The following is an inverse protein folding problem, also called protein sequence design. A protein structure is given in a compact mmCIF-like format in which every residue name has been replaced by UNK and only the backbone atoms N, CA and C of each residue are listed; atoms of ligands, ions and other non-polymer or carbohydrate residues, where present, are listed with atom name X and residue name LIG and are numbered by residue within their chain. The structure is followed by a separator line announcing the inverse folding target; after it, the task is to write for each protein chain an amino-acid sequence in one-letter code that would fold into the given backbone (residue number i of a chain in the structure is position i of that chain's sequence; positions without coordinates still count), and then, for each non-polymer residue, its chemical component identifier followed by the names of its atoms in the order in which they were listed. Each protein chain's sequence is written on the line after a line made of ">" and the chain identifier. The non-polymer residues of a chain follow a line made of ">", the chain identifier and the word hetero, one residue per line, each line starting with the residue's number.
data_IF_373118158090
#
_entry.id   IF_373118158090
#
_cell.length_a   1.000
_cell.length_b   1.000
_cell.length_c   1.000
_cell.angle_alpha   90.00
_cell.angle_beta   90.00
_cell.angle_gamma   90.00
#
_symmetry.space_group_name_H-M   'P 1'
#
loop_
_entity.id
_entity.type
_entity.pdbx_description
1 polymer ?
#
# COMPACT_ATOMS: atom_id res chain seq x y z
N UNK A 1 -17.30 -11.56 9.55
CA UNK A 1 -18.45 -12.23 11.05
C UNK A 1 -17.68 -12.74 11.56
N UNK A 2 -16.77 -13.60 11.71
CA UNK A 2 -15.74 -14.46 12.11
C UNK A 2 -15.63 -14.33 13.39
N UNK A 3 -16.13 -14.61 14.44
CA UNK A 3 -15.92 -14.54 15.92
C UNK A 3 -14.52 -14.94 16.05
N UNK A 4 -13.95 -14.56 17.60
CA UNK A 4 -12.50 -15.00 18.29
C UNK A 4 -13.22 -16.63 18.28
N UNK A 5 -11.74 -17.09 17.53
CA UNK A 5 -11.89 -18.71 17.27
C UNK A 5 -11.51 -20.08 18.65
N UNK A 6 -11.49 -18.74 19.33
CA UNK A 6 -10.69 -19.72 20.63
C UNK A 6 -11.27 -19.73 21.85
N UNK A 7 -11.02 -21.19 22.78
CA UNK A 7 -12.14 -20.40 24.56
C UNK A 7 -11.54 -19.15 24.73
N UNK A 8 -10.54 -18.78 25.01
CA UNK A 8 -9.77 -17.66 25.77
C UNK A 8 -8.72 -17.10 24.83
N UNK A 9 -8.39 -15.59 24.92
CA UNK A 9 -7.04 -15.32 24.80
C UNK A 9 -5.88 -15.02 26.29
N UNK A 10 -5.23 -15.18 25.59
CA UNK A 10 -4.08 -14.62 26.76
C UNK A 10 -2.73 -13.88 25.84
N UNK A 11 -2.00 -12.84 26.54
CA UNK A 11 -1.30 -12.16 26.87
C UNK A 11 0.37 -12.83 27.34
N UNK A 12 1.13 -12.92 27.20
CA UNK A 12 2.51 -12.82 27.91
C UNK A 12 3.64 -11.63 27.58
N UNK A 13 3.91 -10.83 28.19
CA UNK A 13 5.00 -10.15 27.86
C UNK A 13 6.42 -10.38 28.46
N UNK A 14 7.09 -10.98 27.65
CA UNK A 14 8.85 -11.75 28.01
C UNK A 14 9.97 -11.09 27.90
N UNK A 15 10.66 -10.98 28.54
CA UNK A 15 11.86 -10.07 29.08
C UNK A 15 13.06 -10.95 27.93
N UNK A 16 13.80 -10.18 26.80
CA UNK A 16 14.43 -10.37 26.54
C UNK A 16 13.64 -10.86 25.06
N UNK A 17 12.59 -10.88 24.65
CA UNK A 17 11.87 -11.45 23.58
C UNK A 17 11.58 -10.32 22.42
N UNK A 18 11.94 -10.16 21.44
CA UNK A 18 11.69 -8.86 20.46
C UNK A 18 10.37 -8.97 19.40
N UNK A 19 9.62 -7.97 19.59
CA UNK A 19 8.63 -8.34 18.57
C UNK A 19 7.27 -8.83 19.15
N UNK A 20 6.58 -10.03 18.72
CA UNK A 20 5.61 -11.02 18.75
C UNK A 20 5.76 -12.15 18.49
N UNK A 21 4.82 -13.36 19.10
CA UNK A 21 4.55 -14.44 18.31
C UNK A 21 3.38 -14.74 19.00
N UNK A 22 3.34 -15.16 17.32
CA UNK A 22 0.94 -14.97 17.75
C UNK A 22 0.79 -16.74 18.14
N UNK A 23 1.22 -17.65 19.29
CA UNK A 23 0.76 -18.90 19.18
C UNK A 23 -0.25 -19.01 19.85
N UNK A 24 -1.13 -19.69 19.22
CA UNK A 24 -2.93 -19.73 19.49
C UNK A 24 -3.27 -19.74 20.77
N UNK A 25 -4.32 -18.94 20.89
CA UNK A 25 -4.73 -18.05 21.87
C UNK A 25 -3.91 -17.81 23.22
N UNK A 26 -2.71 -17.77 22.73
CA UNK A 26 -1.72 -16.99 23.97
C UNK A 26 -0.28 -15.83 22.94
N UNK A 27 -0.33 -14.59 22.73
CA UNK A 27 0.26 -14.27 22.06
C UNK A 27 1.23 -13.98 23.22
N UNK A 28 2.62 -13.90 22.41
CA UNK A 28 3.40 -13.84 23.22
C UNK A 28 4.48 -12.57 23.08
N UNK A 29 4.77 -11.53 23.45
CA UNK A 29 4.84 -9.67 23.07
C UNK A 29 6.69 -9.30 24.11
N UNK A 30 6.73 -9.03 23.28
CA UNK A 30 8.09 -7.94 24.02
C UNK A 30 7.99 -7.33 25.23
N UNK A 31 8.37 -6.96 26.09
CA UNK A 31 8.22 -6.66 27.34
C UNK A 31 8.09 -5.17 27.28
N UNK A 32 8.10 -4.09 25.94
CA UNK A 32 7.52 -3.07 25.78
C UNK A 32 5.90 -2.70 25.59
N UNK A 33 5.38 -4.14 25.20
CA UNK A 33 4.31 -4.08 25.30
C UNK A 33 3.49 -3.49 26.10
N UNK A 34 3.91 -4.40 27.42
CA UNK A 34 3.74 -4.19 28.96
C UNK A 34 4.08 -2.70 29.97
N UNK A 35 4.96 -2.23 28.33
CA UNK A 35 6.19 -0.90 29.83
C UNK A 35 5.52 0.52 29.13
N UNK A 36 5.50 0.40 27.58
CA UNK A 36 4.87 1.66 26.91
C UNK A 36 3.50 2.00 27.48
N UNK A 37 3.26 3.56 27.07
CA UNK A 37 2.03 4.13 26.77
C UNK A 37 1.32 3.32 25.94
N UNK A 38 -0.47 3.43 26.53
CA UNK A 38 -1.29 3.25 25.77
C UNK A 38 -1.28 3.96 24.37
N UNK A 39 -1.32 2.85 23.31
CA UNK A 39 -1.04 3.13 22.08
C UNK A 39 0.44 3.37 21.31
N UNK A 40 1.54 3.02 22.54
CA UNK A 40 2.40 3.12 21.26
C UNK A 40 2.65 1.73 21.00
N UNK A 41 2.15 0.75 20.75
CA UNK A 41 2.44 -0.95 20.85
C UNK A 41 1.24 -1.42 20.11
N UNK A 42 0.12 -0.41 19.69
CA UNK A 42 -0.90 -1.19 19.46
C UNK A 42 -0.69 -1.76 17.50
N UNK A 43 0.17 -1.41 16.79
CA UNK A 43 0.51 -2.06 15.80
C UNK A 43 0.69 -3.50 16.03
N UNK A 44 1.48 -3.63 17.09
CA UNK A 44 2.08 -5.03 17.47
C UNK A 44 1.30 -5.76 17.61
N UNK A 45 0.30 -5.25 19.11
CA UNK A 45 -0.38 -6.01 19.29
C UNK A 45 -1.99 -6.12 18.89
N UNK A 46 -2.15 -5.40 17.54
CA UNK A 46 -3.25 -5.24 16.65
C UNK A 46 -2.49 -6.24 15.68
N UNK A 47 -1.42 -6.57 15.09
CA UNK A 47 -1.20 -7.77 14.28
C UNK A 47 -0.95 -9.27 14.66
N UNK A 48 -0.18 -9.30 15.93
CA UNK A 48 -0.78 -10.57 16.68
C UNK A 48 -2.21 -10.94 16.98
N UNK A 49 -2.97 -10.29 17.18
CA UNK A 49 -4.23 -10.70 17.65
C UNK A 49 -4.92 -11.29 16.26
N UNK A 50 -4.51 -9.82 14.85
CA UNK A 50 -5.19 -10.42 13.68
C UNK A 50 -4.37 -12.49 13.24
N UNK A 51 -3.05 -12.83 13.88
CA UNK A 51 -2.87 -13.99 13.44
C UNK A 51 -3.41 -15.13 14.19
N UNK A 52 -4.96 -14.89 14.87
CA UNK A 52 -5.57 -15.43 15.54
C UNK A 52 -6.38 -16.31 14.79
N UNK A 53 -7.13 -15.30 13.55
CA UNK A 53 -7.92 -15.82 12.48
C UNK A 53 -6.72 -15.93 11.23
N UNK A 54 -5.93 -15.15 11.02
CA UNK A 54 -5.21 -15.20 9.89
C UNK A 54 -3.69 -15.50 9.97
N UNK A 55 -3.56 -16.80 10.28
CA UNK A 55 -2.04 -17.92 10.51
C UNK A 55 -2.20 -18.80 11.51
N UNK A 56 -3.13 -18.77 12.09
CA UNK A 56 -4.07 -20.09 13.13
C UNK A 56 -4.96 -20.68 12.32
N UNK A 57 -6.43 -19.86 12.65
CA UNK A 57 -7.20 -20.34 12.36
C UNK A 57 -7.31 -20.62 10.51
N UNK A 58 -6.60 -20.00 10.05
CA UNK A 58 -6.48 -20.13 8.41
C UNK A 58 -4.72 -19.97 8.23
N UNK A 59 -4.10 -21.27 7.91
CA UNK A 59 -2.55 -20.98 7.86
C UNK A 59 -2.28 -21.03 6.51
N UNK A 60 -1.13 -20.56 6.02
CA UNK A 60 -0.63 -20.85 4.74
C UNK A 60 -0.02 -22.22 4.37
N UNK A 61 -0.28 -22.75 3.51
CA UNK A 61 0.12 -24.04 3.05
C UNK A 61 1.67 -24.63 3.23
N UNK A 62 2.74 -23.67 2.74
CA UNK A 62 4.28 -23.25 2.45
C UNK A 62 4.51 -21.94 3.48
N UNK A 63 6.27 -22.20 3.23
CA UNK A 63 6.58 -20.93 3.40
C UNK A 63 6.24 -19.73 2.27
N UNK A 64 6.55 -20.20 1.03
CA UNK A 64 6.52 -19.50 0.11
C UNK A 64 4.73 -18.57 -0.11
N UNK A 65 3.84 -18.92 0.88
CA UNK A 65 3.07 -18.08 1.09
C UNK A 65 2.68 -17.85 2.45
N UNK A 66 3.83 -17.13 3.03
CA UNK A 66 3.54 -16.94 4.66
C UNK A 66 3.01 -15.65 4.02
N UNK A 67 3.31 -14.51 3.31
CA UNK A 67 2.13 -13.50 3.09
C UNK A 67 0.26 -13.78 3.70
N UNK A 68 0.27 -14.89 3.28
CA UNK A 68 -1.03 -14.57 3.61
C UNK A 68 -1.70 -15.10 5.19
N UNK A 69 -0.59 -14.83 5.95
CA UNK A 69 -0.35 -14.96 7.28
C UNK A 69 0.19 -13.44 7.72
N UNK A 70 0.88 -12.87 7.23
CA UNK A 70 1.46 -12.07 7.20
C UNK A 70 0.99 -10.42 6.90
N UNK A 71 0.92 -10.91 5.79
CA UNK A 71 0.13 -9.62 4.98
C UNK A 71 -1.02 -9.17 5.73
N UNK A 72 -1.77 -10.49 6.12
CA UNK A 72 -3.32 -9.88 6.84
C UNK A 72 -3.08 -9.51 8.10
N UNK A 73 -2.09 -10.08 8.71
CA UNK A 73 -2.11 -9.14 10.27
C UNK A 73 -1.30 -8.23 9.69
N UNK A 74 -0.68 -7.66 9.20
CA UNK A 74 -0.04 -6.28 8.71
C UNK A 74 -1.25 -5.19 8.05
N UNK A 75 -2.16 -6.53 7.51
CA UNK A 75 -3.63 -5.20 6.82
C UNK A 75 -4.14 -5.02 8.04
N UNK A 76 -4.63 -5.55 9.14
CA UNK A 76 -5.53 -5.86 10.60
C UNK A 76 -4.75 -4.73 11.15
N UNK A 77 -3.32 -4.07 11.02
CA UNK A 77 -2.86 -2.63 11.94
C UNK A 77 -3.78 -1.40 11.33
N UNK A 78 -3.81 -1.74 10.06
CA UNK A 78 -4.78 -0.40 9.37
C UNK A 78 -6.29 -0.27 9.77
N UNK A 79 -6.56 -1.64 9.44
CA UNK A 79 -7.83 -1.84 10.42
C UNK A 79 -8.36 -1.32 11.93
N UNK A 80 -7.35 -1.66 12.37
CA UNK A 80 -7.36 -0.91 14.08
C UNK A 80 -7.36 0.35 13.81
N UNK A 81 -6.35 0.77 13.02
CA UNK A 81 -6.34 2.50 13.20
C UNK A 81 -7.76 3.25 12.84
N UNK A 82 -8.40 2.45 11.65
CA UNK A 82 -9.76 2.75 11.22
C UNK A 82 -10.47 2.79 12.17
N UNK A 83 -10.57 1.64 13.30
CA UNK A 83 -11.71 1.53 13.84
C UNK A 83 -11.13 2.31 15.08
N UNK A 84 -10.08 2.56 15.68
CA UNK A 84 -9.79 3.68 17.19
C UNK A 84 -9.48 4.76 16.62
N UNK A 85 -10.05 5.43 15.38
CA UNK A 85 -10.08 6.79 14.93
C UNK A 85 -11.89 6.34 14.78
N UNK A 86 -12.25 6.10 14.27
CA UNK A 86 -13.77 5.86 14.77
C UNK A 86 -14.40 6.10 15.67
N UNK A 87 -14.07 5.33 16.79
CA UNK A 87 -14.37 5.07 18.34
C UNK A 87 -13.84 6.76 19.15
N UNK A 88 -12.79 7.22 18.37
CA UNK A 88 -12.12 8.55 19.76
C UNK A 88 -12.78 9.35 18.82
N UNK A 89 -13.47 9.89 17.84
CA UNK A 89 -13.66 10.88 16.86
C UNK A 89 -15.59 10.66 16.99
N UNK A 90 -16.49 9.57 17.31
CA UNK A 90 -17.73 9.14 17.23
C UNK A 90 -18.58 10.57 17.59
N UNK A 91 -18.50 11.39 18.50
CA UNK A 91 -18.79 12.90 18.29
C UNK A 91 -18.94 13.94 17.27
N UNK A 92 -17.69 13.34 16.07
CA UNK A 92 -17.34 14.66 15.41
C UNK A 92 -18.67 13.85 13.84
N UNK A 93 -18.76 15.06 13.64
CA UNK A 93 -19.77 15.16 11.56
C UNK A 93 -19.05 14.17 11.02
N UNK A 94 -17.56 14.39 11.07
CA UNK A 94 -16.24 13.92 10.04
C UNK A 94 -15.91 12.44 10.88
N UNK A 95 -16.34 12.21 11.64
CA UNK A 95 -15.52 10.97 12.13
C UNK A 95 -15.11 9.76 11.46
N UNK A 96 -16.14 9.33 9.85
CA UNK A 96 -15.62 8.23 9.26
C UNK A 96 -14.27 8.86 8.41
N UNK A 97 -14.73 9.95 7.83
CA UNK A 97 -13.53 10.77 7.18
C UNK A 97 -12.39 10.71 7.90
N UNK A 98 -11.97 10.87 9.15
CA UNK A 98 -11.04 10.56 10.00
C UNK A 98 -10.28 9.30 9.89
N UNK A 99 -11.13 8.58 10.31
CA UNK A 99 -11.39 6.73 10.21
C UNK A 99 -10.43 6.25 9.38
N UNK A 100 -10.69 6.81 8.33
CA UNK A 100 -10.43 6.86 6.72
C UNK A 100 -9.21 6.96 6.19
N UNK A 101 -8.23 8.16 7.20
CA UNK A 101 -7.49 8.94 6.94
C UNK A 101 -6.25 7.93 7.91
N UNK A 102 -7.04 7.90 9.26
CA UNK A 102 -5.56 6.57 9.99
C UNK A 102 -5.65 5.48 9.33
N UNK A 103 -6.77 4.90 8.46
CA UNK A 103 -6.38 3.24 7.50
C UNK A 103 -5.40 3.70 6.44
N UNK A 104 -5.52 4.94 6.26
CA UNK A 104 -4.80 5.43 4.61
C UNK A 104 -3.25 5.45 5.64
N UNK A 105 -3.37 6.46 6.24
CA UNK A 105 -1.27 6.54 6.86
C UNK A 105 -0.90 5.33 7.14
N UNK A 106 -1.51 4.12 8.18
CA UNK A 106 -1.07 3.08 8.24
C UNK A 106 -0.89 2.37 6.81
N UNK A 107 -1.10 2.31 5.67
CA UNK A 107 -1.13 1.82 4.63
C UNK A 107 0.01 2.68 3.65
N UNK A 108 -0.10 3.89 3.73
CA UNK A 108 1.21 4.62 3.41
C UNK A 108 2.49 3.90 3.89
N UNK A 109 2.39 3.78 5.18
CA UNK A 109 3.44 3.69 6.13
C UNK A 109 3.76 2.37 5.27
N UNK A 110 2.85 1.01 5.31
CA UNK A 110 3.31 -0.10 4.83
C UNK A 110 4.17 -0.01 3.18
N UNK A 111 3.37 0.69 2.31
CA UNK A 111 3.97 1.51 1.10
C UNK A 111 5.09 2.34 1.36
N UNK A 112 5.71 2.72 2.20
CA UNK A 112 7.10 3.53 2.68
C UNK A 112 7.90 2.59 2.85
N UNK A 113 8.09 1.01 3.62
CA UNK A 113 8.49 0.29 4.21
C UNK A 113 8.65 -0.56 2.73
N UNK A 114 8.30 -0.93 2.13
CA UNK A 114 8.12 -1.81 1.11
C UNK A 114 9.24 -0.58 0.20
N UNK A 115 8.57 0.46 -0.67
CA UNK A 115 9.44 1.17 -1.16
C UNK A 115 11.66 1.17 -0.98
N UNK A 116 11.30 1.55 0.38
CA UNK A 116 12.63 1.33 0.86
C UNK A 116 13.73 0.16 1.18
N UNK A 117 12.87 -1.04 1.43
CA UNK A 117 13.75 -2.15 0.98
C UNK A 117 13.58 -2.76 -0.38
N UNK A 118 12.60 -2.24 -1.42
CA UNK A 118 12.46 -3.13 -2.45
C UNK A 118 13.79 -2.64 -3.47
N UNK A 119 14.77 -3.75 -3.89
CA UNK A 119 15.68 -3.60 -4.47
C UNK A 119 15.56 -5.17 -5.94
N UNK A 120 14.26 -5.57 -5.23
CA UNK A 120 13.69 -6.96 -5.93
C UNK A 120 13.84 -6.72 -7.63
N UNK A 121 13.95 -7.14 -8.42
CA UNK A 121 14.32 -7.25 -10.37
C UNK A 121 13.98 -8.47 -10.31
N UNK A 122 12.95 -8.80 -11.82
CA UNK A 122 12.84 -9.95 -12.31
C UNK A 122 14.29 -10.03 -13.42
N UNK A 123 14.70 -11.27 -13.59
CA UNK A 123 13.90 -12.78 -13.23
C UNK A 123 14.78 -13.21 -11.81
N UNK A 124 16.19 -11.91 -11.40
CA UNK A 124 16.68 -12.65 -10.40
C UNK A 124 16.91 -12.52 -9.09
N UNK A 125 15.92 -12.00 -8.86
CA UNK A 125 15.27 -11.64 -7.22
C UNK A 125 14.30 -12.79 -7.22
N UNK A 126 13.88 -13.47 -5.79
CA UNK A 126 12.75 -14.17 -5.37
C UNK A 126 11.18 -13.37 -5.59
N UNK A 127 10.47 -13.65 -6.15
CA UNK A 127 9.25 -12.81 -5.27
C UNK A 127 8.58 -12.96 -3.87
N UNK A 128 7.99 -12.24 -3.60
CA UNK A 128 7.18 -12.48 -2.60
C UNK A 128 6.55 -14.36 -1.90
N UNK A 129 5.91 -14.29 -3.48
CA UNK A 129 5.18 -16.36 -3.55
C UNK A 129 6.85 -16.93 -4.06
N UNK A 130 7.30 -17.33 -3.54
CA UNK A 130 8.41 -17.84 -4.52
C UNK A 130 9.21 -19.22 -2.91
N UNK A 131 8.91 -20.61 -3.75
CA UNK A 131 9.75 -21.28 -3.13
C UNK A 131 11.31 -21.52 -3.19
N UNK A 132 12.16 -20.28 -3.58
CA UNK A 132 13.32 -19.73 -3.75
C UNK A 132 13.73 -19.22 -3.16
N UNK A 133 14.14 -19.92 -1.24
CA UNK A 133 15.11 -19.40 -0.07
C UNK A 133 15.81 -20.73 0.21
N UNK A 134 16.79 -20.02 0.59
CA UNK A 134 18.03 -21.06 1.01
C UNK A 134 17.54 -21.91 2.79
N UNK A 135 16.65 -21.56 3.67
CA UNK A 135 15.53 -21.74 4.62
C UNK A 135 14.54 -21.16 4.83
N UNK A 136 13.58 -21.55 5.62
CA UNK A 136 12.79 -20.71 5.98
C UNK A 136 12.67 -19.37 6.58
N UNK A 137 13.32 -18.73 7.40
CA UNK A 137 13.49 -17.58 7.54
C UNK A 137 13.67 -16.47 6.86
N UNK A 138 14.11 -16.93 5.76
CA UNK A 138 14.51 -16.13 4.21
C UNK A 138 13.52 -15.63 3.66
N UNK A 139 12.26 -16.04 3.92
CA UNK A 139 10.79 -15.67 3.38
C UNK A 139 10.60 -14.30 4.25
N UNK A 140 10.68 -13.87 5.61
CA UNK A 140 10.73 -12.83 6.41
C UNK A 140 11.35 -11.79 5.90
N UNK A 141 12.58 -11.86 5.10
CA UNK A 141 13.62 -11.11 5.46
C UNK A 141 13.92 -10.21 3.69
N UNK A 142 12.88 -10.96 2.59
CA UNK A 142 13.03 -11.06 0.95
C UNK A 142 12.16 -9.71 0.73
N UNK A 143 13.21 -9.09 -0.22
CA UNK A 143 12.95 -7.94 -0.38
C UNK A 143 11.64 -7.00 -0.72
N UNK A 144 10.81 -8.43 -1.41
CA UNK A 144 9.55 -8.02 -1.63
C UNK A 144 8.90 -8.84 0.01
N UNK A 145 8.35 -7.68 0.85
CA UNK A 145 8.16 -7.90 1.91
C UNK A 145 6.69 -8.11 2.38
N UNK A 146 7.04 -9.81 2.95
CA UNK A 146 5.65 -10.66 2.59
C UNK A 146 4.65 -9.78 4.23
N UNK A 147 4.89 -8.70 4.66
CA UNK A 147 4.28 -8.02 5.55
C UNK A 147 3.69 -6.79 4.96
N UNK A 148 5.01 -5.99 4.56
CA UNK A 148 4.42 -4.46 4.07
C UNK A 148 4.05 -4.95 2.46
N UNK A 149 4.11 -5.30 1.91
CA UNK A 149 3.62 -5.63 0.52
C UNK A 149 2.54 -6.72 0.75
N UNK A 150 2.01 -7.42 1.43
CA UNK A 150 1.44 -7.97 1.78
C UNK A 150 -0.01 -7.52 1.62
N UNK A 151 0.18 -6.29 3.02
CA UNK A 151 -1.01 -5.18 3.03
C UNK A 151 -1.26 -4.49 2.60
N UNK A 152 -0.57 -4.05 1.40
CA UNK A 152 -0.94 -2.93 0.19
C UNK A 152 -1.46 -4.09 -0.88
N UNK A 153 -1.04 -5.61 -1.13
CA UNK A 153 -1.65 -5.63 -2.34
C UNK A 153 -3.27 -5.99 -1.45
N UNK A 154 -3.35 -6.55 -0.84
CA UNK A 154 -4.95 -6.02 -0.40
C UNK A 154 -5.57 -4.81 -0.38
N UNK A 155 -4.77 -4.04 0.13
CA UNK A 155 -5.41 -2.47 0.27
C UNK A 155 -5.52 -2.38 -1.71
N UNK A 156 -4.67 -3.01 -2.23
CA UNK A 156 -4.99 -3.04 -4.10
C UNK A 156 -6.66 -3.79 -4.56
N UNK A 157 -6.33 -4.64 -3.89
CA UNK A 157 -7.12 -5.64 -4.42
C UNK A 157 -8.61 -5.39 -4.04
N UNK A 158 -8.94 -4.39 -2.51
CA UNK A 158 -9.96 -4.09 -1.94
C UNK A 158 -10.62 -3.17 -2.81
N UNK A 159 -9.84 -1.58 -3.17
CA UNK A 159 -9.87 -0.77 -3.99
C UNK A 159 -10.36 -1.31 -5.45
N UNK A 160 -9.54 -2.10 -6.61
CA UNK A 160 -9.69 -2.96 -7.52
C UNK A 160 -11.44 -3.61 -7.58
N UNK A 161 -11.67 -4.44 -6.72
CA UNK A 161 -13.14 -5.10 -6.42
C UNK A 161 -14.18 -4.11 -6.07
N UNK A 162 -13.79 -2.93 -4.97
CA UNK A 162 -14.90 -1.99 -4.13
C UNK A 162 -14.96 -3.03 -3.05
N UNK A 163 -15.12 -2.44 -1.98
CA UNK A 163 -15.58 -2.52 -0.50
C UNK A 163 -16.57 -4.10 -0.56
N UNK A 164 -17.87 -3.90 -1.16
CA UNK A 164 -18.58 -4.96 -0.81
C UNK A 164 -18.40 -6.56 -1.33
N UNK A 165 -17.70 -6.49 -2.34
CA UNK A 165 -17.40 -7.34 -3.73
C UNK A 165 -15.68 -8.01 -2.80
N UNK A 166 -14.83 -7.17 -2.47
CA UNK A 166 -13.98 -7.96 -1.13
C UNK A 166 -13.94 -8.18 0.16
N UNK A 167 -15.11 -7.57 0.33
CA UNK A 167 -15.80 -8.12 1.88
C UNK A 167 -16.61 -9.44 2.25
N UNK A 168 -17.23 -9.75 0.74
CA UNK A 168 -17.58 -11.14 0.24
C UNK A 168 -16.68 -12.23 0.29
N UNK A 169 -15.79 -11.43 -0.44
CA UNK A 169 -14.63 -12.76 -1.15
C UNK A 169 -13.81 -13.28 0.59
N UNK A 170 -13.87 -12.21 1.07
CA UNK A 170 -13.16 -12.76 2.66
C UNK A 170 -14.00 -13.17 3.55
N UNK A 171 -15.50 -13.01 3.22
CA UNK A 171 -16.23 -13.90 4.41
C UNK A 171 -16.13 -15.65 3.70
N UNK A 172 -16.59 -15.17 2.02
CA UNK A 172 -16.46 -16.66 1.86
C UNK A 172 -14.94 -17.29 2.14
N UNK A 173 -13.77 -16.44 1.98
CA UNK A 173 -12.25 -17.06 2.55
C UNK A 173 -12.18 -17.78 3.93
N UNK A 174 -12.95 -17.42 4.44
CA UNK A 174 -12.85 -18.14 6.03
C UNK A 174 -13.72 -18.65 6.58
N UNK A 175 -15.51 -18.87 5.70
CA UNK A 175 -16.01 -19.72 5.45
C UNK A 175 -15.56 -21.09 4.99
N UNK A 176 -14.65 -21.29 3.98
CA UNK A 176 -13.93 -22.31 3.43
C UNK A 176 -12.40 -22.68 4.11
N UNK A 177 -12.17 -22.01 4.43
CA UNK A 177 -10.39 -22.16 4.78
C UNK A 177 -10.16 -22.53 6.67
N UNK A 178 -11.93 -21.88 7.34
CA UNK A 178 -11.29 -22.15 8.98
C UNK A 178 -10.82 -23.44 8.91
N UNK A 179 -9.83 -24.01 9.69
CA UNK A 179 -9.38 -24.94 10.19
C UNK A 179 -8.21 -26.16 9.29
N UNK A 180 -8.04 -24.68 8.03
CA UNK A 180 -7.39 -25.25 7.14
C UNK A 180 -6.43 -25.09 6.80
N UNK A 181 -5.56 -25.09 5.86
CA UNK A 181 -4.19 -24.73 4.72
C UNK A 181 -4.68 -23.80 3.40
N UNK A 182 -4.47 -22.91 2.87
CA UNK A 182 -4.61 -22.39 1.44
C UNK A 182 -3.67 -21.88 1.25
N UNK A 183 -3.32 -22.13 0.25
CA UNK A 183 -2.56 -21.35 -0.77
C UNK A 183 -3.15 -20.21 -1.57
N UNK A 184 -1.94 -19.11 -1.96
CA UNK A 184 -2.28 -17.79 -2.63
C UNK A 184 -3.28 -18.12 -3.95
N UNK A 185 -3.00 -19.31 -4.63
CA UNK A 185 -4.05 -19.54 -5.51
C UNK A 185 -5.63 -19.51 -5.23
N UNK A 186 -5.58 -20.10 -3.96
CA UNK A 186 -6.99 -20.60 -3.22
C UNK A 186 -7.36 -19.14 -3.20
N UNK A 187 -7.10 -17.83 -2.36
CA UNK A 187 -7.43 -16.95 -2.08
C UNK A 187 -7.45 -15.75 -3.51
N UNK A 188 -6.84 -15.99 -4.32
CA UNK A 188 -7.39 -15.52 -5.61
C UNK A 188 -8.76 -16.27 -6.58
N UNK A 189 -8.76 -17.74 -6.25
CA UNK A 189 -10.02 -17.79 -6.80
C UNK A 189 -11.11 -17.84 -6.18
N UNK A 190 -11.73 -17.86 -4.69
CA UNK A 190 -12.44 -17.37 -3.64
C UNK A 190 -13.10 -15.95 -4.48
N UNK A 191 -11.71 -14.97 -4.36
CA UNK A 191 -11.92 -13.17 -4.96
C UNK A 191 -12.47 -13.63 -6.34
N UNK A 192 -11.81 -14.31 -7.33
CA UNK A 192 -12.59 -14.62 -8.60
C UNK A 192 -13.78 -14.54 -8.79
N UNK A 193 -14.31 -15.89 -7.72
CA UNK A 193 -15.83 -16.17 -7.59
C UNK A 193 -16.77 -15.00 -7.41
N UNK A 194 -16.56 -14.48 -6.54
CA UNK A 194 -17.35 -13.60 -5.86
C UNK A 194 -17.17 -12.57 -6.41
N UNK A 195 -16.43 -12.12 -7.27
CA UNK A 195 -15.76 -10.53 -8.11
C UNK A 195 -16.62 -10.98 -10.03
N UNK A 196 -16.63 -12.38 -10.75
CA UNK A 196 -16.83 -12.60 -11.57
C UNK A 196 -15.93 -12.24 -12.90
N UNK A 197 -14.30 -11.57 -12.64
CA UNK A 197 -13.44 -11.26 -12.99
C UNK A 197 -12.34 -11.94 -13.18
N UNK A 198 -11.53 -12.52 -14.01
CA UNK A 198 -10.19 -12.83 -13.63
C UNK A 198 -9.08 -12.08 -12.72
N UNK A 199 -8.36 -12.25 -11.79
CA UNK A 199 -7.46 -12.01 -11.27
C UNK A 199 -6.31 -12.42 -11.13
N UNK A 200 -6.05 -13.15 -12.05
CA UNK A 200 -4.68 -14.06 -12.67
C UNK A 200 -3.56 -13.10 -12.82
N UNK A 201 -3.91 -11.96 -13.68
CA UNK A 201 -2.90 -10.78 -14.39
C UNK A 201 -2.59 -9.90 -12.59
N UNK A 202 -3.56 -9.41 -11.41
CA UNK A 202 -3.37 -9.24 -10.93
C UNK A 202 -2.16 -9.81 -9.99
N UNK A 203 -2.42 -11.28 -9.54
CA UNK A 203 -1.57 -12.07 -8.80
C UNK A 203 -0.46 -11.98 -9.41
N UNK A 204 -0.37 -12.56 -10.76
CA UNK A 204 0.97 -12.33 -11.21
C UNK A 204 1.64 -11.59 -11.29
N UNK A 205 1.42 -9.75 -11.11
CA UNK A 205 2.29 -9.28 -11.43
C UNK A 205 2.91 -8.67 -10.02
N UNK A 206 1.79 -9.21 -8.70
CA UNK A 206 2.00 -8.59 -7.40
C UNK A 206 2.41 -9.70 -6.50
N UNK A 207 2.07 -11.06 -6.39
CA UNK A 207 2.45 -12.31 -5.83
C UNK A 207 3.52 -12.73 -6.40
N UNK A 208 3.55 -13.14 -7.54
CA UNK A 208 4.79 -13.90 -8.05
C UNK A 208 5.45 -13.33 -8.86
N UNK A 209 5.51 -11.96 -9.21
CA UNK A 209 6.74 -11.45 -9.77
C UNK A 209 7.47 -10.32 -9.01
N UNK A 210 8.77 -10.41 -9.09
CA UNK A 210 9.55 -9.67 -8.30
C UNK A 210 9.65 -7.95 -8.42
N UNK A 211 9.63 -7.45 -7.25
CA UNK A 211 9.74 -6.17 -7.51
C UNK A 211 8.73 -5.34 -7.55
N UNK A 212 8.65 -3.97 -7.91
CA UNK A 212 7.36 -3.01 -8.09
C UNK A 212 7.69 -2.18 -9.08
N UNK A 213 7.18 -1.45 -10.18
CA UNK A 213 7.54 -0.43 -11.11
C UNK A 213 7.18 0.63 -10.69
N UNK A 214 8.12 0.88 -11.42
CA UNK A 214 8.43 2.73 -10.86
C UNK A 214 8.22 3.65 -12.50
N UNK A 215 8.19 4.63 -11.83
CA UNK A 215 6.84 5.48 -12.72
C UNK A 215 7.27 7.16 -13.27
N UNK A 216 7.39 7.45 -13.93
CA UNK A 216 7.28 8.87 -14.06
C UNK A 216 6.28 9.66 -14.65
N UNK A 217 5.34 9.92 -14.05
CA UNK A 217 4.43 10.49 -14.54
C UNK A 217 4.80 12.44 -14.49
N UNK A 218 4.33 12.96 -15.85
CA UNK A 218 4.33 14.38 -16.72
C UNK A 218 3.27 14.77 -16.88
N UNK A 219 2.56 16.23 -16.85
CA UNK A 219 1.42 16.81 -16.82
C UNK A 219 1.67 17.88 -17.53
N UNK A 220 0.98 17.84 -18.73
CA UNK A 220 0.85 19.06 -19.81
C UNK A 220 -0.29 19.59 -19.86
N UNK A 221 -0.84 20.84 -19.57
CA UNK A 221 -1.40 22.11 -20.09
C UNK A 221 -1.38 22.93 -21.35
N UNK A 222 -1.96 22.28 -22.26
CA UNK A 222 -2.14 23.39 -23.34
C UNK A 222 -2.98 24.52 -23.29
N UNK A 223 -3.28 25.54 -22.64
CA UNK A 223 -4.03 26.59 -22.72
C UNK A 223 -5.11 26.84 -23.88
N UNK A 224 -4.01 26.96 -24.97
CA UNK A 224 -4.93 27.12 -26.34
C UNK A 224 -6.01 26.26 -26.70
N UNK A 225 -5.23 25.00 -26.58
CA UNK A 225 -6.47 23.98 -26.89
C UNK A 225 -7.01 23.48 -25.61
N UNK A 226 -7.12 23.96 -24.61
CA UNK A 226 -7.66 23.55 -23.72
C UNK A 226 -7.83 21.95 -22.96
N UNK A 227 -6.43 21.68 -23.09
CA UNK A 227 -5.96 20.27 -23.28
C UNK A 227 -5.29 19.67 -22.04
N UNK A 228 -5.55 18.81 -21.12
CA UNK A 228 -4.37 18.51 -19.99
C UNK A 228 -3.76 16.91 -21.35
N UNK A 229 -2.52 16.70 -21.38
CA UNK A 229 -1.98 15.23 -21.15
C UNK A 229 -1.28 14.94 -19.80
N UNK A 230 -1.51 13.77 -19.71
CA UNK A 230 -0.51 12.87 -18.61
C UNK A 230 -0.13 11.70 -19.01
N UNK A 231 1.18 11.88 -19.22
CA UNK A 231 2.03 10.85 -19.71
C UNK A 231 2.47 9.70 -18.31
N UNK A 232 2.34 8.73 -18.74
CA UNK A 232 2.71 7.28 -17.55
C UNK A 232 3.90 6.73 -18.00
N UNK A 233 5.37 7.03 -17.66
CA UNK A 233 6.53 5.89 -18.11
C UNK A 233 6.98 5.04 -17.16
N UNK A 234 6.84 3.96 -17.64
CA UNK A 234 7.49 2.86 -16.66
C UNK A 234 9.04 2.94 -16.93
N UNK A 235 9.38 3.24 -15.92
CA UNK A 235 11.05 3.74 -16.53
C UNK A 235 12.32 2.80 -15.81
N UNK A 236 11.29 1.47 -15.44
CA UNK A 236 12.35 -0.04 -14.66
C UNK A 236 12.82 -0.32 -16.57
N UNK A 237 13.66 -1.24 -16.62
CA UNK A 237 13.87 -2.24 -17.32
C UNK A 237 12.67 -2.92 -18.12
N UNK A 238 12.28 -3.04 -19.45
CA UNK A 238 11.24 -3.49 -19.98
C UNK A 238 12.04 -4.52 -20.73
N UNK A 239 11.99 -6.04 -20.43
CA UNK A 239 12.12 -7.18 -21.45
C UNK A 239 11.31 -8.58 -21.20
N UNK A 240 11.73 -9.30 -22.19
CA UNK A 240 11.06 -10.69 -21.96
C UNK A 240 10.96 -11.21 -20.27
N UNK A 241 12.14 -10.83 -20.18
CA UNK A 241 12.27 -11.66 -18.17
C UNK A 241 11.56 -10.11 -17.24
N UNK A 242 11.17 -9.11 -17.62
CA UNK A 242 10.62 -8.45 -16.50
C UNK A 242 9.91 -7.39 -18.00
N UNK A 243 8.61 -7.78 -18.14
CA UNK A 243 7.63 -7.01 -19.35
C UNK A 243 7.33 -5.41 -18.58
N UNK A 244 6.49 -4.92 -19.19
CA UNK A 244 5.87 -3.70 -18.59
C UNK A 244 4.65 -3.97 -17.82
N UNK A 245 4.67 -3.65 -16.50
CA UNK A 245 3.02 -3.85 -15.66
C UNK A 245 1.74 -3.15 -16.40
N UNK A 246 1.08 -4.10 -15.91
CA UNK A 246 -0.33 -3.79 -16.73
C UNK A 246 -1.07 -2.67 -15.35
N UNK A 247 -1.03 -1.45 -15.29
CA UNK A 247 -1.56 -0.47 -14.79
C UNK A 247 -2.73 -0.03 -14.87
N UNK A 248 -3.83 0.40 -13.87
CA UNK A 248 -4.92 0.99 -14.02
C UNK A 248 -5.09 2.25 -12.87
N UNK A 249 -4.19 3.72 -13.32
CA UNK A 249 -4.29 4.49 -12.64
C UNK A 249 -4.86 5.34 -12.50
N UNK A 250 -5.69 5.73 -11.32
CA UNK A 250 -6.82 7.16 -11.53
C UNK A 250 -6.14 8.28 -11.47
N UNK A 251 -6.85 8.94 -11.72
CA UNK A 251 -6.17 11.13 -12.12
C UNK A 251 -7.24 11.80 -11.92
N UNK A 252 -7.50 12.09 -10.56
CA UNK A 252 -8.37 13.14 -9.94
C UNK A 252 -8.17 14.71 -10.48
N UNK A 253 -8.17 15.00 -11.59
CA UNK A 253 -8.06 16.25 -12.29
C UNK A 253 -9.05 17.67 -11.67
N UNK A 254 -8.62 18.36 -10.93
CA UNK A 254 -9.22 19.45 -10.08
C UNK A 254 -9.17 21.03 -10.90
N UNK A 255 -10.23 21.61 -11.05
CA UNK A 255 -10.34 22.96 -11.73
C UNK A 255 -11.01 23.88 -11.15
N UNK A 256 -11.14 25.35 -11.56
CA UNK A 256 -12.39 26.24 -10.98
C UNK A 256 -13.55 25.61 -10.87
N UNK A 257 -13.69 25.24 -11.58
CA UNK A 257 -15.34 24.26 -11.97
C UNK A 257 -15.62 23.22 -11.79
N UNK A 258 -14.50 22.73 -11.15
CA UNK A 258 -15.13 21.76 -10.44
C UNK A 258 -13.78 20.21 -10.83
N UNK A 259 -14.21 19.21 -10.29
CA UNK A 259 -13.60 17.90 -10.18
C UNK A 259 -13.89 16.48 -11.91
N UNK A 260 -13.22 16.45 -11.78
CA UNK A 260 -13.23 15.14 -13.02
C UNK A 260 -11.96 13.96 -12.59
N UNK A 261 -12.78 12.98 -12.53
CA UNK A 261 -11.55 11.71 -12.37
C UNK A 261 -11.49 10.80 -13.95
N UNK A 262 -10.22 10.32 -14.40
CA UNK A 262 -9.64 9.58 -15.70
C UNK A 262 -8.79 8.96 -14.89
N UNK A 263 -8.75 8.02 -16.03
CA UNK A 263 -8.16 6.34 -15.76
C UNK A 263 -7.28 6.49 -16.64
N UNK A 264 -6.11 6.20 -16.34
CA UNK A 264 -4.92 5.88 -17.58
C UNK A 264 -4.58 4.12 -17.14
N UNK A 265 -5.01 3.75 -18.47
CA UNK A 265 -4.57 1.94 -18.90
C UNK A 265 -3.23 1.90 -19.04
N UNK A 266 -2.29 1.48 -18.73
CA UNK A 266 -0.65 0.91 -19.53
C UNK A 266 -0.17 -0.12 -19.00
N UNK A 267 -0.42 -0.18 -20.39
CA UNK A 267 0.16 -2.35 -20.34
C UNK A 267 1.86 -2.01 -21.35
N UNK A 268 2.39 -0.81 -21.13
CA UNK A 268 3.80 -0.57 -22.32
C UNK A 268 4.47 0.19 -21.48
N UNK A 269 6.00 0.45 -22.07
CA UNK A 269 6.89 1.53 -21.61
C UNK A 269 6.19 2.86 -21.19
N UNK A 270 5.45 3.55 -22.17
CA UNK A 270 4.78 4.75 -21.63
C UNK A 270 3.35 4.79 -22.45
N UNK A 271 2.80 5.36 -21.70
CA UNK A 271 1.32 5.72 -22.31
C UNK A 271 0.57 7.23 -21.84
N UNK A 272 0.19 7.98 -22.64
CA UNK A 272 -0.39 9.34 -22.32
C UNK A 272 -1.78 8.92 -22.71
N UNK A 273 -2.73 9.77 -21.95
CA UNK A 273 -4.30 10.43 -21.99
C UNK A 273 -4.43 11.78 -22.15
N UNK A 274 -4.91 12.20 -23.07
CA UNK A 274 -5.58 13.59 -23.12
C UNK A 274 -7.06 13.93 -23.02
N UNK A 275 -7.20 14.46 -21.58
CA UNK A 275 -8.03 14.92 -20.87
C UNK A 275 -8.51 16.67 -21.40
N UNK A 276 -9.79 16.63 -22.23
CA UNK A 276 -10.51 18.11 -22.35
C UNK A 276 -10.65 18.80 -21.06
N UNK A 277 -10.59 20.15 -21.04
CA UNK A 277 -10.79 20.77 -19.75
C UNK A 277 -11.91 21.53 -20.25
N UNK A 278 -12.42 22.50 -19.23
CA UNK A 278 -13.44 23.80 -19.00
C UNK A 278 -12.61 24.94 -19.01
N UNK A 279 -11.11 24.33 -17.64
CA UNK A 279 -10.77 25.68 -17.26
C UNK A 279 -9.10 25.10 -17.15
N UNK A 280 -8.03 25.81 -16.78
CA UNK A 280 -6.69 25.66 -16.38
C UNK A 280 -7.07 24.88 -15.01
N UNK A 281 -6.00 23.45 -15.00
CA UNK A 281 -6.12 22.66 -13.76
C UNK A 281 -5.47 23.45 -12.67
N UNK A 282 -5.91 23.63 -11.23
CA UNK A 282 -5.43 23.96 -10.59
C UNK A 282 -5.08 22.52 -9.20
N UNK A 283 -5.21 21.56 -9.78
CA UNK A 283 -4.63 20.38 -9.03
C UNK A 283 -4.49 19.08 -9.95
N UNK A 284 -4.04 18.52 -10.44
CA UNK A 284 -3.64 17.20 -10.99
C UNK A 284 -3.11 15.99 -9.93
N UNK A 285 -3.96 14.94 -9.51
CA UNK A 285 -3.33 14.08 -8.10
C UNK A 285 -3.73 12.74 -9.02
N UNK A 286 -2.15 12.45 -8.86
CA UNK A 286 -1.78 10.41 -9.20
C UNK A 286 -2.46 9.88 -8.45
N UNK A 287 -3.42 8.76 -8.36
CA UNK A 287 -3.21 7.48 -7.76
C UNK A 287 -3.77 7.78 -6.52
N UNK A 288 -4.39 8.78 -6.18
CA UNK A 288 -4.69 9.18 -4.85
C UNK A 288 -5.47 8.46 -3.81
N UNK A 289 -5.95 7.04 -4.05
CA UNK A 289 -6.43 6.41 -3.58
C UNK A 289 -5.74 4.97 -3.34
N UNK A 290 -3.89 5.28 -3.92
CA UNK A 290 -3.28 4.08 -3.50
C UNK A 290 -3.79 2.61 -4.08
N UNK A 291 -4.47 3.01 -5.29
CA UNK A 291 -4.83 1.37 -5.92
C UNK A 291 -3.32 1.08 -6.49
N UNK A 292 -2.23 1.27 -6.71
CA UNK A 292 -0.90 0.64 -7.33
C UNK A 292 0.27 0.82 -6.73
N UNK A 293 0.85 -0.02 -6.07
CA UNK A 293 2.01 -0.12 -5.65
C UNK A 293 2.89 0.06 -6.15
N UNK A 294 3.62 1.12 -6.82
CA UNK A 294 4.60 1.89 -7.43
C UNK A 294 5.55 2.74 -7.03
N UNK A 295 6.56 2.71 -7.24
CA UNK A 295 7.67 3.97 -7.03
C UNK A 295 7.17 4.93 -8.05
N UNK A 296 6.67 6.16 -7.76
CA UNK A 296 6.26 7.11 -8.64
C UNK A 296 7.00 8.62 -8.27
N UNK A 297 7.43 9.12 -9.53
CA UNK A 297 7.69 10.33 -9.81
C UNK A 297 6.65 11.09 -10.24
N UNK A 298 6.06 12.38 -9.50
CA UNK A 298 5.14 12.95 -10.21
C UNK A 298 6.02 14.47 -10.82
N UNK A 299 5.86 14.92 -12.21
CA UNK A 299 6.34 16.30 -12.29
C UNK A 299 4.66 17.32 -13.04
N UNK A 300 4.72 18.28 -11.79
CA UNK A 300 3.95 19.57 -12.31
C UNK A 300 3.93 20.59 -11.19
N UNK A 301 3.58 21.64 -11.62
CA UNK A 301 4.06 23.44 -11.02
C UNK A 301 3.67 22.45 -9.10
N UNK A 302 4.66 23.50 -8.71
CA UNK A 302 4.87 23.54 -7.11
C UNK A 302 3.18 24.28 -6.29
N UNK A 303 2.54 25.36 -7.37
CA UNK A 303 1.36 25.57 -6.79
C UNK A 303 0.27 24.56 -7.18
N UNK A 304 0.55 23.64 -7.47
CA UNK A 304 -0.17 22.33 -7.77
C UNK A 304 -0.18 21.40 -6.52
N UNK A 305 1.13 21.34 -6.46
CA UNK A 305 1.27 20.29 -4.92
C UNK A 305 0.84 21.09 -3.43
N UNK A 306 1.23 22.59 -3.28
CA UNK A 306 0.57 23.71 -2.69
C UNK A 306 -1.15 23.55 -2.23
N UNK A 307 -1.61 23.23 -3.77
CA UNK A 307 -3.12 22.76 -3.37
C UNK A 307 -3.64 21.54 -2.77
N UNK A 308 -3.21 20.43 -3.57
CA UNK A 308 -3.00 19.17 -2.83
C UNK A 308 -3.07 19.40 -1.07
N UNK A 309 -2.35 19.80 -0.73
CA UNK A 309 -1.90 20.29 0.65
C UNK A 309 -3.13 21.01 1.37
N UNK A 310 -3.55 22.41 0.82
CA UNK A 310 -4.57 22.81 1.52
C UNK A 310 -6.11 22.86 0.96
N UNK A 311 -5.94 21.26 0.10
CA UNK A 311 -7.24 21.58 -0.71
C UNK A 311 -7.89 20.28 0.14
N UNK A 312 -9.42 20.13 0.25
CA UNK A 312 -9.33 18.34 0.52
C UNK A 312 -9.32 17.73 -0.06
N UNK A 313 -8.41 16.15 0.45
CA UNK A 313 -7.74 15.48 -0.66
C UNK A 313 -7.62 13.95 0.06
N UNK A 314 -7.05 12.91 -0.24
CA UNK A 314 -6.95 11.93 0.33
C UNK A 314 -5.41 11.97 1.50
N UNK A 315 -5.66 11.21 2.26
CA UNK A 315 -4.10 11.35 3.22
C UNK A 315 -3.06 10.94 2.13
N UNK A 316 -3.07 10.03 1.18
CA UNK A 316 -1.95 9.58 0.23
C UNK A 316 -1.50 10.46 -0.91
N UNK A 317 -2.47 11.26 -0.93
CA UNK A 317 -2.28 12.62 -2.53
C UNK A 317 -1.33 13.79 -1.30
N UNK A 318 -2.38 14.29 -0.05
CA UNK A 318 -1.49 15.07 0.99
C UNK A 318 -0.04 14.91 1.54
N UNK A 319 0.40 13.20 1.27
CA UNK A 319 1.31 13.20 1.93
C UNK A 319 2.39 13.01 1.16
N UNK A 320 2.21 12.47 -0.52
CA UNK A 320 3.20 12.82 -2.20
C UNK A 320 3.03 14.24 -2.17
N UNK A 321 2.47 14.85 -1.63
CA UNK A 321 2.75 16.58 -1.62
C UNK A 321 3.48 16.78 -0.40
N UNK A 322 3.68 16.51 0.87
CA UNK A 322 4.41 16.60 1.45
C UNK A 322 5.64 16.07 1.36
N UNK A 323 5.91 14.99 1.05
CA UNK A 323 7.40 13.98 0.39
C UNK A 323 8.11 15.31 -0.75
N UNK A 324 7.19 15.63 -1.66
CA UNK A 324 7.67 16.52 -2.92
C UNK A 324 8.13 17.71 -2.18
N UNK A 325 7.49 18.64 -1.23
CA UNK A 325 7.78 19.81 -0.59
C UNK A 325 9.19 19.78 0.34
N UNK A 326 9.45 18.59 1.03
CA UNK A 326 10.19 18.15 1.88
C UNK A 326 11.69 17.63 0.73
N UNK A 327 11.33 17.79 -0.33
CA UNK A 327 12.50 17.13 -1.10
C UNK A 327 13.11 18.24 -1.95
N UNK A 328 12.18 19.07 -1.94
CA UNK A 328 12.72 20.86 -2.63
C UNK A 328 13.22 21.99 -2.00
N UNK A 329 12.67 21.32 -0.85
CA UNK A 329 13.23 22.36 0.52
C UNK A 329 14.72 21.76 0.91
N UNK A 330 14.87 20.33 0.86
CA UNK A 330 15.78 19.91 1.39
C UNK A 330 17.06 20.27 -0.24
N UNK A 331 16.76 19.60 -1.39
CA UNK A 331 17.71 20.92 -2.40
C UNK A 331 18.09 21.87 -2.45
N UNK A 332 17.08 23.03 -1.96
CA UNK A 332 17.50 24.13 -1.89
C UNK A 332 18.39 24.82 -1.29
N UNK A 333 18.05 23.49 0.37
CA UNK A 333 19.41 24.21 1.73
C UNK A 333 20.31 23.53 1.22
N UNK A 334 20.61 22.58 0.52
CA UNK A 334 21.69 21.90 -0.19
C UNK A 334 22.94 22.83 -1.15
N UNK A 335 21.61 23.35 -1.97
CA UNK A 335 22.20 24.13 -3.07
C UNK A 335 22.89 25.44 -2.12
N UNK A 336 21.90 25.93 -1.07
CA UNK A 336 22.56 27.19 -0.31
C UNK A 336 24.26 26.66 0.22
N UNK A 337 23.90 25.58 1.13
CA UNK A 337 25.33 25.20 1.79
C UNK A 337 26.55 24.80 0.84
N UNK A 338 26.29 24.38 -0.17
CA UNK A 338 27.32 23.93 -1.39
C UNK A 338 27.88 25.50 -2.17
N UNK A 339 26.92 26.40 -2.04
CA UNK A 339 27.43 27.75 -2.60
C UNK A 339 28.26 29.17 -1.43
N UNK A 340 27.45 28.66 -0.15
CA UNK A 340 28.14 29.07 1.37
C UNK A 340 29.72 28.06 1.23
N UNK A 341 29.84 26.78 1.30
CA UNK A 341 31.32 26.48 1.08
C UNK A 341 32.50 26.78 -0.46
N UNK A 342 31.39 26.98 -1.21
CA UNK A 342 32.42 27.57 -2.30
C UNK A 342 33.04 29.44 -2.15
N UNK A 343 32.26 30.51 -1.47
CA UNK A 343 32.50 31.42 -0.94
C UNK A 343 33.51 31.44 -0.39
N UNK A 344 33.99 30.28 0.99
CA UNK A 344 35.18 30.34 1.82
C UNK A 344 36.07 29.55 1.46
N UNK A 345 36.19 29.20 -0.32
CA UNK A 345 37.60 28.80 -1.13
C UNK A 345 38.64 28.95 -1.48
N UNK A 346 37.72 30.75 -1.83
CA UNK A 346 38.53 31.97 -2.58
C UNK A 346 39.09 33.04 -1.39
#
# INVERSE_FOLDING_TARGET
>A
DEPFPWDKYAQACIRGFNGGMENTSATFLTSRAGTRKRGDQDDLLSHELAHQWTGDLITCNSWEHIWLNEGWASSAEALWDEELALQENADKPNAKALAREAYEKAIIGQVRRQRRGNRASAPTSPAMVSNRYSNPDAVFSKADDAYAKGAVILHMLREQLGHDVFDRGVRLYFDRFKFKIAETADFRRIMEEVSGVSLEKFFTQWCYRPGIPRLSIDQTYDAAAKTLTVTLSQIQKIDGHNPAYDLVVPIRVITDRGETWVTIHSDRSEQAVTIPLASAPTDVQVDPNLTVLASVTVHKPTAMWMNQLLRPSTAFARVQAMEHVQDVATARLTTLAVGMLDQHTT
#
